data_IF_157013248120
#
_entry.id   IF_157013248120
#
_cell.length_a   1.000
_cell.length_b   1.000
_cell.length_c   1.000
_cell.angle_alpha   90.00
_cell.angle_beta   90.00
_cell.angle_gamma   90.00
#
_symmetry.space_group_name_H-M   'P 1'
#
loop_
_entity.id
_entity.type
_entity.pdbx_description
1 polymer ?
#
# COMPACT_ATOMS: atom_id res chain seq x y z
N UNK A 1 15.31 -15.87 4.63
CA UNK A 1 15.41 -15.48 5.53
C UNK A 1 14.54 -15.57 6.28
N UNK A 2 14.77 -15.58 7.65
CA UNK A 2 13.62 -15.86 8.83
C UNK A 2 13.58 -14.32 9.50
N UNK A 3 12.73 -14.07 9.51
CA UNK A 3 12.53 -12.68 9.93
C UNK A 3 12.16 -13.16 12.07
N UNK A 4 13.37 -12.30 12.79
CA UNK A 4 12.83 -12.56 14.23
C UNK A 4 12.23 -11.40 15.02
N UNK A 5 11.42 -11.86 15.83
CA UNK A 5 10.69 -10.60 16.75
C UNK A 5 12.08 -9.37 16.94
N UNK A 6 12.93 -9.69 17.21
CA UNK A 6 13.81 -9.28 17.54
C UNK A 6 14.44 -8.15 15.66
N UNK A 7 14.36 -8.51 15.06
CA UNK A 7 13.89 -8.44 13.62
C UNK A 7 13.31 -7.06 13.43
N UNK A 8 12.39 -7.11 13.44
CA UNK A 8 11.00 -6.40 13.84
C UNK A 8 10.63 -5.31 14.66
N UNK A 9 11.40 -5.65 15.89
CA UNK A 9 11.39 -4.43 17.00
C UNK A 9 12.88 -3.19 16.34
N UNK A 10 13.99 -3.79 15.37
CA UNK A 10 15.31 -2.90 15.51
C UNK A 10 14.21 -2.14 13.84
N UNK A 11 13.41 -2.51 13.20
CA UNK A 11 12.86 -1.92 12.17
C UNK A 11 12.10 -1.16 13.21
N UNK A 12 11.52 -1.02 14.15
CA UNK A 12 10.15 -0.01 14.14
C UNK A 12 9.27 -0.04 13.67
N UNK A 13 8.90 -1.22 12.58
CA UNK A 13 7.94 -0.82 11.56
C UNK A 13 6.66 0.15 11.86
N UNK A 14 6.14 -0.19 12.72
CA UNK A 14 4.84 0.34 13.15
C UNK A 14 4.94 1.88 13.50
N UNK A 15 5.99 2.31 13.91
CA UNK A 15 5.90 3.75 13.88
C UNK A 15 5.96 4.27 12.61
N UNK A 16 6.71 4.38 11.89
CA UNK A 16 7.06 4.34 10.46
C UNK A 16 5.50 4.50 9.65
N UNK A 17 5.11 3.21 9.78
CA UNK A 17 4.56 2.43 8.92
C UNK A 17 2.79 3.09 8.59
N UNK A 18 2.08 3.61 10.03
CA UNK A 18 1.10 5.31 9.60
C UNK A 18 1.25 6.31 9.07
N UNK A 19 2.58 6.39 8.78
CA UNK A 19 2.73 8.31 8.33
C UNK A 19 3.26 7.67 6.80
N UNK A 20 3.93 6.34 6.67
CA UNK A 20 4.14 5.85 5.42
C UNK A 20 2.54 5.60 4.30
N UNK A 21 1.63 4.93 5.29
CA UNK A 21 0.23 5.24 4.93
C UNK A 21 -0.71 6.23 4.38
N UNK A 22 -0.66 7.02 5.52
CA UNK A 22 -1.21 8.40 5.41
C UNK A 22 -1.03 8.98 4.17
N UNK A 23 0.55 9.34 3.84
CA UNK A 23 0.73 9.69 2.89
C UNK A 23 0.43 8.85 1.55
N UNK A 24 0.96 7.61 1.44
CA UNK A 24 0.14 6.58 0.16
C UNK A 24 -1.47 6.95 0.06
N UNK A 25 -1.60 7.12 0.84
CA UNK A 25 -3.57 7.20 0.76
C UNK A 25 -3.66 8.24 0.54
N UNK A 26 -3.60 9.47 0.83
CA UNK A 26 -3.75 11.12 0.50
C UNK A 26 -3.19 11.38 -0.55
N UNK A 27 -1.82 10.95 -1.17
CA UNK A 27 -1.43 10.98 -2.94
C UNK A 27 -2.04 10.28 -3.79
N UNK A 28 -2.66 9.32 -3.54
CA UNK A 28 -3.19 8.40 -4.27
C UNK A 28 -4.38 8.25 -4.32
N UNK A 29 -4.92 8.75 -3.41
CA UNK A 29 -6.70 8.48 -2.89
C UNK A 29 -7.32 7.31 -2.51
N UNK A 30 -6.40 6.33 -2.01
CA UNK A 30 -6.55 4.92 -1.29
C UNK A 30 -7.78 5.24 0.20
N UNK A 31 -8.64 4.74 0.85
CA UNK A 31 -8.25 4.28 2.09
C UNK A 31 -7.67 3.31 2.25
N UNK A 32 -7.28 3.63 3.66
CA UNK A 32 -6.43 2.63 4.50
C UNK A 32 -6.74 1.01 4.09
N UNK A 33 -7.62 0.50 4.48
CA UNK A 33 -7.76 -0.72 3.90
C UNK A 33 -7.31 -1.34 2.64
N UNK A 34 -8.01 -0.33 1.45
CA UNK A 34 -7.56 -0.85 0.41
C UNK A 34 -6.29 -0.58 0.15
N UNK A 35 -5.08 0.30 0.51
CA UNK A 35 -3.64 -0.49 0.37
C UNK A 35 -3.50 -1.71 1.07
N UNK A 36 -3.77 -1.22 2.11
CA UNK A 36 -3.29 -2.94 3.08
C UNK A 36 -3.75 -4.00 2.40
N UNK A 37 -4.80 -4.33 1.22
CA UNK A 37 -5.05 -5.31 0.74
C UNK A 37 -4.48 -5.21 -0.83
N UNK A 38 -4.43 -3.98 -0.69
CA UNK A 38 -3.24 -4.41 -2.14
C UNK A 38 -1.41 -4.71 -2.08
N UNK A 39 -0.78 -4.52 -0.68
CA UNK A 39 -0.04 -5.03 0.28
C UNK A 39 -0.25 -6.75 0.06
N UNK A 40 -1.12 -7.13 0.48
CA UNK A 40 -1.48 -8.70 0.78
C UNK A 40 -1.49 -8.93 -0.40
N UNK A 41 -2.47 -8.29 -1.35
CA UNK A 41 -2.41 -9.24 -2.91
C UNK A 41 -0.97 -9.11 -3.76
N UNK A 42 0.07 -8.14 -3.40
CA UNK A 42 1.06 -8.54 -4.05
C UNK A 42 1.76 -9.23 -3.75
N UNK A 43 1.84 -9.83 -2.69
CA UNK A 43 2.41 -10.73 -2.09
C UNK A 43 2.21 -12.64 -2.81
N UNK A 44 0.81 -12.14 -3.26
CA UNK A 44 0.21 -13.12 -3.77
C UNK A 44 0.86 -13.66 -5.20
N UNK A 45 0.88 -12.47 -5.88
CA UNK A 45 1.55 -12.39 -7.35
C UNK A 45 0.00 -11.78 -8.95
N UNK A 46 -0.35 -13.24 -8.54
CA UNK A 46 -2.10 -13.42 -9.22
C UNK A 46 -3.02 -14.28 -8.45
N UNK A 47 -3.91 -13.71 -8.21
CA UNK A 47 -5.39 -14.18 -7.69
C UNK A 47 -6.42 -13.72 -8.43
N UNK A 48 -7.08 -15.03 -8.02
CA UNK A 48 -8.75 -15.02 -8.83
C UNK A 48 -9.88 -14.14 -8.05
N UNK A 49 -10.67 -13.33 -8.61
CA UNK A 49 -12.09 -12.95 -7.50
C UNK A 49 -11.94 -13.56 -6.44
N UNK A 50 -12.66 -14.52 -6.72
CA UNK A 50 -12.39 -15.90 -4.82
C UNK A 50 -11.34 -15.12 -4.05
N UNK A 51 -10.66 -15.81 -4.65
CA UNK A 51 -9.26 -15.47 -3.68
C UNK A 51 -9.34 -14.31 -3.18
N UNK A 52 -9.23 -13.00 -4.01
CA UNK A 52 -9.55 -11.28 -3.66
C UNK A 52 -10.95 -11.63 -2.19
N UNK A 53 -12.05 -12.07 -2.57
CA UNK A 53 -13.34 -11.96 -1.67
C UNK A 53 -12.28 -12.87 0.31
N UNK A 54 -12.04 -13.85 -0.36
CA UNK A 54 -11.43 -14.83 0.47
C UNK A 54 -10.06 -13.89 1.36
N UNK A 55 -9.51 -13.41 0.99
CA UNK A 55 -8.58 -12.37 1.54
C UNK A 55 -9.45 -11.10 2.41
N UNK A 56 -10.44 -11.11 1.83
CA UNK A 56 -10.73 -9.81 2.40
C UNK A 56 -11.43 -10.48 4.05
N UNK A 57 -11.53 -11.31 4.38
CA UNK A 57 -11.93 -12.12 5.83
C UNK A 57 -12.10 -10.86 7.05
N UNK A 58 -10.96 -10.56 6.60
CA UNK A 58 -10.32 -9.56 7.86
C UNK A 58 -10.62 -8.17 7.65
N UNK A 59 -10.71 -7.87 6.62
CA UNK A 59 -10.85 -6.17 5.58
C UNK A 59 -12.57 -6.12 5.76
N UNK A 60 -13.82 -7.07 5.40
CA UNK A 60 -15.20 -7.05 5.07
C UNK A 60 -15.17 -6.98 3.66
N UNK A 61 -15.86 -7.71 2.88
CA UNK A 61 -15.49 -7.20 1.60
C UNK A 61 -16.77 -6.53 0.99
N UNK A 62 -16.29 -6.05 0.23
CA UNK A 62 -16.69 -5.28 -0.67
C UNK A 62 -16.74 -4.90 -1.52
N UNK A 63 -17.90 -5.02 -2.46
CA UNK A 63 -17.66 -4.66 -4.44
C UNK A 63 -17.58 -3.46 -4.90
N UNK A 64 -18.03 -2.49 -3.46
CA UNK A 64 -17.29 -1.07 -4.63
C UNK A 64 -15.47 -1.02 -4.28
N UNK A 65 -15.78 -1.66 -3.44
CA UNK A 65 -13.75 -1.38 -3.25
C UNK A 65 -12.68 -2.13 -4.64
N UNK A 66 -13.76 -3.60 -4.71
CA UNK A 66 -13.33 -4.20 -6.44
C UNK A 66 -13.40 -3.66 -7.50
N UNK A 67 -14.34 -2.72 -7.64
CA UNK A 67 -14.55 -2.25 -9.02
C UNK A 67 -13.75 -1.01 -9.10
N UNK A 68 -14.03 -0.35 -8.00
CA UNK A 68 -13.05 0.92 -7.21
C UNK A 68 -11.59 0.69 -7.90
N UNK A 69 -10.82 -0.36 -7.51
CA UNK A 69 -9.54 -0.41 -7.59
C UNK A 69 -9.12 -1.21 -8.69
N UNK A 70 -10.08 -1.57 -9.56
CA UNK A 70 -9.90 -2.14 -10.82
C UNK A 70 -9.92 -0.70 -11.76
N UNK A 71 -11.17 0.10 -11.58
CA UNK A 71 -11.30 1.00 -12.59
C UNK A 71 -10.11 1.96 -12.56
N UNK A 72 -9.51 2.11 -11.37
CA UNK A 72 -8.78 3.22 -11.15
C UNK A 72 -6.83 2.46 -11.56
N UNK A 73 -7.02 1.33 -11.96
CA UNK A 73 -6.01 0.58 -12.87
C UNK A 73 -4.61 0.02 -11.69
N UNK A 74 -5.21 -0.38 -10.37
CA UNK A 74 -4.26 -0.75 -9.36
C UNK A 74 -4.23 -2.31 -9.51
N UNK A 75 -5.67 -3.18 -9.77
CA UNK A 75 -5.89 -4.39 -9.88
C UNK A 75 -5.89 -4.41 -11.72
N UNK A 76 -5.10 -5.73 -12.59
CA UNK A 76 -5.20 -5.55 -13.72
C UNK A 76 -6.14 -6.74 -14.05
N UNK A 77 -6.51 -7.47 -15.55
CA UNK A 77 -6.70 -8.82 -15.83
C UNK A 77 -5.38 -9.51 -16.10
N UNK A 78 -4.64 -10.84 -15.68
CA UNK A 78 -3.24 -10.82 -16.13
C UNK A 78 -3.60 -12.27 -17.32
N UNK A 79 -4.68 -12.48 -17.12
CA UNK A 79 -5.26 -13.76 -18.14
C UNK A 79 -6.40 -14.12 -18.08
N UNK A 80 -7.27 -14.17 -18.76
CA UNK A 80 -8.82 -14.42 -19.28
C UNK A 80 -9.22 -15.77 -20.01
N UNK A 81 -9.67 -16.76 -19.78
CA UNK A 81 -10.12 -18.23 -20.38
C UNK A 81 -11.47 -18.09 -20.52
N UNK A 82 -12.33 -17.95 -22.17
CA UNK A 82 -13.10 -18.05 -22.26
C UNK A 82 -13.84 -19.48 -22.74
N UNK A 83 -13.33 -20.56 -22.09
CA UNK A 83 -14.51 -21.25 -22.47
C UNK A 83 -15.37 -21.73 -22.54
N UNK A 84 -16.72 -22.26 -23.20
CA UNK A 84 -17.75 -22.36 -23.43
C UNK A 84 -18.46 -22.84 -21.78
N UNK A 85 -18.03 -23.71 -21.45
CA UNK A 85 -18.55 -24.18 -20.10
C UNK A 85 -18.43 -23.42 -18.69
N UNK A 86 -16.73 -22.75 -19.14
CA UNK A 86 -15.88 -22.28 -17.73
C UNK A 86 -15.33 -20.71 -18.29
N UNK A 87 -15.53 -19.89 -18.06
CA UNK A 87 -15.49 -18.45 -17.63
C UNK A 87 -14.37 -18.03 -16.74
N UNK A 88 -13.20 -17.96 -16.33
CA UNK A 88 -12.80 -17.10 -15.31
C UNK A 88 -11.73 -16.16 -15.27
N UNK A 89 -11.34 -15.73 -15.19
CA UNK A 89 -10.26 -14.14 -15.03
C UNK A 89 -9.33 -14.64 -13.53
N UNK A 90 -7.98 -14.46 -14.09
CA UNK A 90 -6.71 -14.34 -13.50
C UNK A 90 -5.68 -13.09 -13.49
N UNK A 91 -6.49 -12.72 -11.90
CA UNK A 91 -5.88 -11.09 -12.10
C UNK A 91 -4.38 -10.87 -11.47
N UNK A 92 -4.00 -9.52 -11.07
CA UNK A 92 -2.67 -9.01 -11.25
C UNK A 92 -2.98 -8.02 -10.07
N UNK A 93 -1.85 -7.42 -9.45
CA UNK A 93 -1.35 -6.07 -8.96
C UNK A 93 -1.21 -5.05 -10.42
N UNK A 94 -1.53 -4.13 -10.92
CA UNK A 94 -0.98 -3.63 -11.58
C UNK A 94 0.69 -3.07 -11.46
N UNK A 95 1.54 -3.11 -12.70
CA UNK A 95 3.31 -2.69 -12.23
C UNK A 95 3.20 -1.39 -11.58
N UNK A 96 2.10 -0.17 -11.92
CA UNK A 96 2.37 0.88 -11.20
C UNK A 96 1.77 0.59 -9.67
N UNK A 97 1.12 0.00 -9.55
CA UNK A 97 0.76 -0.40 -8.10
C UNK A 97 1.99 -1.56 -7.23
N UNK A 98 2.48 -2.26 -8.14
CA UNK A 98 3.74 -2.93 -7.48
C UNK A 98 5.08 -2.01 -7.62
N UNK A 99 5.17 -0.96 -7.99
CA UNK A 99 6.04 0.11 -8.01
C UNK A 99 5.87 0.99 -6.92
N UNK A 100 4.79 1.28 -6.41
CA UNK A 100 4.13 2.16 -5.34
C UNK A 100 4.47 1.31 -3.99
N UNK A 101 4.47 -0.12 -4.06
CA UNK A 101 4.17 -0.63 -2.87
C UNK A 101 5.82 -1.17 -2.78
N UNK A 102 6.81 -1.55 -3.46
CA UNK A 102 8.46 -1.32 -3.58
C UNK A 102 8.83 -0.07 -3.13
N UNK A 103 8.40 1.04 -3.19
CA UNK A 103 8.42 2.24 -2.76
C UNK A 103 8.17 2.49 -1.17
N UNK A 104 7.23 1.90 -1.01
CA UNK A 104 7.03 1.90 0.71
C UNK A 104 7.23 1.05 1.37
N UNK A 105 7.78 0.18 0.81
CA UNK A 105 9.21 -0.99 1.27
C UNK A 105 10.54 0.16 1.69
N UNK A 106 11.21 0.46 0.79
CA UNK A 106 11.82 1.03 0.69
C UNK A 106 12.00 2.20 1.36
N UNK A 107 10.85 2.98 1.13
CA UNK A 107 10.83 4.25 2.88
C UNK A 107 10.81 3.51 4.48
N UNK A 108 9.86 2.70 4.14
CA UNK A 108 10.17 1.67 5.78
C UNK A 108 11.58 0.90 6.25
N UNK A 109 12.52 0.82 4.76
CA UNK A 109 13.88 0.33 5.23
C UNK A 109 14.89 1.26 5.60
N UNK A 110 14.20 2.76 5.54
CA UNK A 110 15.54 3.36 4.87
C UNK A 110 16.16 3.57 3.93
N UNK A 111 15.69 3.51 2.84
CA UNK A 111 16.48 3.36 1.77
C UNK A 111 16.07 4.64 0.68
N UNK A 112 15.03 5.13 1.17
CA UNK A 112 14.45 6.19 0.29
C UNK A 112 13.53 6.77 1.12
N UNK A 113 13.65 8.11 1.09
CA UNK A 113 12.61 9.33 2.08
C UNK A 113 11.38 9.71 1.63
N UNK A 114 10.66 10.31 3.11
CA UNK A 114 9.53 10.73 2.33
C UNK A 114 9.58 11.89 1.45
N UNK A 115 8.46 12.50 0.43
CA UNK A 115 9.08 13.68 -0.11
C UNK A 115 8.66 14.56 1.00
N UNK A 116 9.60 15.74 0.59
CA UNK A 116 9.54 17.29 1.85
C UNK A 116 9.32 18.19 1.24
N UNK A 117 9.91 18.34 -0.18
CA UNK A 117 9.35 19.59 -0.67
C UNK A 117 7.98 20.02 -0.66
N UNK A 118 8.24 21.67 -0.43
CA UNK A 118 7.00 22.07 -0.28
C UNK A 118 6.00 22.25 -1.40
N UNK A 119 6.27 21.81 -2.54
CA UNK A 119 5.63 21.01 -4.05
C UNK A 119 5.03 20.04 -3.46
N UNK A 120 5.55 19.24 -2.32
CA UNK A 120 4.34 18.30 -1.89
C UNK A 120 3.28 18.46 -1.31
N UNK A 121 1.86 18.70 -1.62
CA UNK A 121 1.03 19.22 -1.05
C UNK A 121 0.35 18.55 -0.12
N UNK A 122 0.56 17.26 0.11
CA UNK A 122 -0.53 16.38 0.69
C UNK A 122 -0.20 17.00 2.39
N UNK A 123 0.66 17.56 2.76
CA UNK A 123 0.78 18.04 4.21
C UNK A 123 0.82 19.61 4.02
N UNK A 124 -0.34 20.27 3.96
CA UNK A 124 0.02 21.48 3.63
C UNK A 124 -0.14 22.65 4.76
N UNK A 125 0.22 22.02 6.27
CA UNK A 125 0.23 23.07 7.65
C UNK A 125 -1.13 23.21 7.77
N UNK A 126 -2.70 23.13 7.08
CA UNK A 126 -3.48 23.97 7.21
C UNK A 126 -3.96 23.14 8.49
N UNK A 127 -3.95 22.40 9.09
CA UNK A 127 -4.44 21.32 10.73
C UNK A 127 -3.46 20.97 11.21
N UNK A 128 -4.01 20.17 12.32
CA UNK A 128 -3.00 20.37 13.60
C UNK A 128 -1.82 18.74 12.85
N UNK A 129 -3.49 18.04 12.68
CA UNK A 129 -3.05 16.65 12.04
C UNK A 129 -1.46 17.08 11.21
N UNK A 130 -2.07 17.43 10.12
CA UNK A 130 -0.92 17.82 9.21
C UNK A 130 0.41 18.48 9.81
N UNK A 131 0.37 19.39 10.40
CA UNK A 131 1.61 20.03 11.49
C UNK A 131 2.43 18.61 12.17
N UNK A 132 1.54 18.01 12.85
CA UNK A 132 1.68 16.80 13.82
C UNK A 132 2.88 15.73 12.63
N UNK A 133 2.21 15.10 11.60
CA UNK A 133 2.54 14.66 10.28
C UNK A 133 4.16 15.21 9.62
N UNK A 134 3.85 16.23 9.65
CA UNK A 134 5.20 16.89 8.60
C UNK A 134 6.44 17.22 9.90
N UNK A 135 6.49 16.88 11.51
CA UNK A 135 7.00 16.56 12.25
C UNK A 135 7.62 15.42 11.88
N UNK A 136 6.60 14.47 11.85
CA UNK A 136 6.76 13.01 12.01
C UNK A 136 8.06 12.53 10.77
N UNK A 137 7.62 12.99 9.47
CA UNK A 137 8.30 13.10 8.15
C UNK A 137 9.90 13.40 8.97
N UNK A 138 10.30 14.41 9.12
CA UNK A 138 11.65 14.88 9.52
C UNK A 138 11.93 14.00 10.72
N UNK A 139 11.52 13.73 11.63
CA UNK A 139 11.70 12.75 13.03
C UNK A 139 12.13 11.54 11.70
N UNK A 140 11.88 11.05 11.30
CA UNK A 140 11.60 9.78 10.65
C UNK A 140 13.13 9.91 9.35
N UNK A 141 13.41 10.98 8.78
CA UNK A 141 14.41 11.49 8.05
C UNK A 141 15.86 11.34 9.28
N UNK A 142 15.38 12.01 10.28
CA UNK A 142 16.60 12.10 11.38
C UNK A 142 17.41 11.07 11.88
N UNK A 143 16.38 9.72 12.12
CA UNK A 143 16.17 8.75 12.52
C UNK A 143 16.89 7.28 11.64
N UNK A 144 16.72 7.71 10.62
CA UNK A 144 17.48 7.14 9.01
C UNK A 144 19.06 7.36 9.22
N UNK A 145 19.25 8.92 9.40
CA UNK A 145 20.74 8.44 9.37
C UNK A 145 21.67 8.58 10.60
N UNK A 146 21.10 7.75 11.49
CA UNK A 146 22.11 7.48 12.53
C UNK A 146 22.55 5.99 12.68
#
# INVERSE_FOLDING_TARGET
MRLTAQNLRELNILKYYRLVRKWACKTYGFKDADLELLIYLDCKKRFTRQEFIDGTYTYSWDKQRWERLRSAGWIEVWRQRNRTTIKYSVFKVSFKCTQLITRIYRILLGEEDLPTSSRSKFFNNQSYTDIVYNKAIDDMIKDKDR
#
